data_IF_137424992095
#
_entry.id   IF_137424992095
#
_cell.length_a   1.000
_cell.length_b   1.000
_cell.length_c   1.000
_cell.angle_alpha   90.00
_cell.angle_beta   90.00
_cell.angle_gamma   90.00
#
_symmetry.space_group_name_H-M   'P 1'
#
loop_
_entity.id
_entity.type
_entity.pdbx_description
1 polymer ?
#
# COMPACT_ATOMS: atom_id res chain seq x y z
N UNK A 1 3.54 -20.19 24.95
CA UNK A 1 4.20 -19.03 25.25
C UNK A 1 4.67 -18.59 23.98
N UNK A 2 4.26 -18.24 22.54
CA UNK A 2 4.32 -17.13 21.40
C UNK A 2 5.12 -15.58 21.21
N UNK A 3 6.17 -15.50 21.46
CA UNK A 3 6.72 -14.08 21.41
C UNK A 3 6.18 -13.43 20.59
N UNK A 4 5.31 -12.54 20.69
CA UNK A 4 4.98 -11.12 19.69
C UNK A 4 5.87 -11.14 18.30
N UNK A 5 5.57 -11.72 17.32
CA UNK A 5 5.98 -11.21 16.04
C UNK A 5 6.73 -10.20 15.93
N UNK A 6 8.20 -9.68 16.14
CA UNK A 6 8.38 -8.58 15.78
C UNK A 6 8.56 -8.25 14.22
N UNK A 7 7.74 -7.45 13.67
CA UNK A 7 7.49 -7.17 12.22
C UNK A 7 8.86 -6.68 11.51
N UNK A 8 8.79 -7.87 10.37
CA UNK A 8 10.54 -7.60 9.55
C UNK A 8 9.99 -6.89 8.65
N UNK A 9 11.33 -6.27 8.28
CA UNK A 9 11.29 -5.87 6.64
C UNK A 9 10.25 -6.85 5.70
N UNK A 10 10.80 -8.09 5.55
CA UNK A 10 10.17 -8.84 4.63
C UNK A 10 8.97 -8.92 4.94
N UNK A 11 7.99 -8.95 6.57
CA UNK A 11 6.47 -8.58 6.67
C UNK A 11 6.46 -7.38 6.03
N UNK A 12 7.13 -6.26 6.08
CA UNK A 12 6.55 -5.14 5.20
C UNK A 12 6.53 -5.15 3.37
N UNK A 13 7.30 -6.24 3.00
CA UNK A 13 7.35 -6.36 1.82
C UNK A 13 5.91 -7.46 1.52
N UNK A 14 5.80 -8.10 2.32
CA UNK A 14 4.85 -9.12 1.76
C UNK A 14 3.52 -8.33 1.93
N UNK A 15 3.27 -7.74 2.78
CA UNK A 15 2.30 -6.36 3.05
C UNK A 15 1.79 -6.11 1.61
N UNK A 16 2.89 -4.98 1.45
CA UNK A 16 2.74 -3.91 0.25
C UNK A 16 2.38 -4.80 -0.70
N UNK A 17 3.44 -6.08 -1.21
CA UNK A 17 3.17 -6.65 -2.24
C UNK A 17 1.62 -7.24 -2.88
N UNK A 18 1.37 -7.49 -1.74
CA UNK A 18 -0.11 -8.30 -1.40
C UNK A 18 -1.13 -7.10 -1.92
N UNK A 19 -1.04 -5.93 -1.12
CA UNK A 19 -1.85 -5.02 -1.65
C UNK A 19 -1.80 -3.93 -2.88
N UNK A 20 -0.92 -3.71 -3.16
CA UNK A 20 -0.43 -3.02 -4.74
C UNK A 20 -0.78 -4.22 -5.73
N UNK A 21 -1.20 -5.93 -5.39
CA UNK A 21 -1.23 -6.73 -6.04
C UNK A 21 -3.02 -6.69 -6.26
N UNK A 22 -3.65 -5.97 -5.19
CA UNK A 22 -4.91 -6.40 -4.98
C UNK A 22 -5.90 -5.78 -6.25
N UNK A 23 -6.99 -6.37 -6.27
CA UNK A 23 -7.54 -5.40 -7.02
C UNK A 23 -8.35 -4.53 -6.53
N UNK A 24 -8.76 -3.24 -7.09
CA UNK A 24 -9.89 -2.21 -6.85
C UNK A 24 -10.98 -2.25 -7.12
N UNK A 25 -11.81 -1.98 -7.06
CA UNK A 25 -13.23 -2.25 -7.53
C UNK A 25 -13.96 -1.00 -7.42
N UNK A 26 -14.07 -0.32 -8.65
CA UNK A 26 -15.27 0.61 -8.07
C UNK A 26 -16.68 0.42 -8.42
N UNK A 27 -17.51 0.33 -6.91
CA UNK A 27 -18.53 0.45 -7.44
C UNK A 27 -19.41 1.36 -8.01
N UNK A 28 -19.69 1.37 -9.41
CA UNK A 28 -21.07 1.64 -10.10
C UNK A 28 -22.09 1.62 -9.23
N UNK A 29 -22.84 2.24 -9.02
CA UNK A 29 -23.91 1.76 -7.96
C UNK A 29 -25.03 1.72 -9.31
N UNK A 30 -25.37 0.26 -9.45
CA UNK A 30 -26.27 -0.24 -10.57
C UNK A 30 -27.88 0.64 -10.36
N UNK A 31 -27.43 1.55 -11.47
CA UNK A 31 -28.80 2.66 -10.94
C UNK A 31 -30.25 1.86 -11.69
N UNK A 32 -30.05 0.63 -12.06
CA UNK A 32 -31.16 0.06 -13.09
C UNK A 32 -31.85 -1.39 -12.19
N UNK A 33 -32.39 -1.28 -10.83
CA UNK A 33 -33.78 -1.62 -11.35
C UNK A 33 -33.62 -3.14 -10.91
N UNK A 34 -32.83 -3.80 -10.18
CA UNK A 34 -32.70 -4.96 -10.13
C UNK A 34 -32.54 -5.44 -8.47
N UNK A 35 -33.64 -6.11 -7.39
CA UNK A 35 -33.27 -6.55 -6.49
C UNK A 35 -32.14 -8.06 -6.27
N UNK A 36 -31.19 -7.30 -5.95
CA UNK A 36 -29.62 -8.27 -5.96
C UNK A 36 -29.45 -7.62 -4.15
N UNK A 37 -30.06 -8.93 -3.34
CA UNK A 37 -29.55 -9.14 -1.74
C UNK A 37 -28.22 -9.87 -2.01
N UNK A 38 -27.33 -9.67 -2.28
CA UNK A 38 -26.21 -10.11 -2.48
C UNK A 38 -24.78 -9.26 -1.81
N UNK A 39 -24.48 -9.44 -1.04
CA UNK A 39 -22.70 -8.86 -0.67
C UNK A 39 -22.09 -8.32 -1.96
N UNK A 40 -22.17 -7.35 -2.48
CA UNK A 40 -21.32 -7.27 -3.33
C UNK A 40 -20.30 -6.74 -3.56
N UNK A 41 -19.86 -7.23 -5.17
CA UNK A 41 -18.48 -7.54 -4.63
C UNK A 41 -17.43 -6.55 -4.10
N UNK A 42 -16.62 -7.49 -2.80
CA UNK A 42 -15.87 -6.88 -1.73
C UNK A 42 -14.63 -6.05 -2.66
N UNK A 43 -14.47 -4.75 -2.26
CA UNK A 43 -13.18 -4.18 -2.52
C UNK A 43 -11.92 -4.61 -2.21
N UNK A 44 -11.25 -5.25 -2.01
CA UNK A 44 -9.92 -6.18 -1.83
C UNK A 44 -9.13 -5.70 -1.19
N UNK A 45 -8.85 -4.00 -2.04
CA UNK A 45 -7.51 -3.47 -1.57
C UNK A 45 -8.27 -2.50 -0.53
N UNK A 46 -9.45 -1.89 -0.93
CA UNK A 46 -9.84 -1.21 0.93
C UNK A 46 -9.64 -2.40 2.23
N UNK A 47 -10.43 -3.14 1.68
CA UNK A 47 -10.68 -4.30 3.03
C UNK A 47 -8.73 -4.49 3.81
N UNK A 48 -8.06 -4.90 2.79
CA UNK A 48 -6.81 -5.03 3.19
C UNK A 48 -6.01 -3.86 3.76
N UNK A 49 -5.72 -2.71 2.85
CA UNK A 49 -5.86 -1.69 3.51
C UNK A 49 -6.05 -1.23 4.62
N UNK A 50 -7.77 -1.45 5.39
CA UNK A 50 -8.00 -1.22 6.48
C UNK A 50 -7.59 -2.63 7.32
N UNK A 51 -7.10 -3.58 6.85
CA UNK A 51 -6.85 -4.56 8.23
C UNK A 51 -5.13 -4.31 8.16
N UNK A 52 -4.60 -3.27 7.58
CA UNK A 52 -3.11 -3.66 7.40
C UNK A 52 -2.73 -2.16 8.47
N UNK A 53 -3.61 -0.93 8.12
CA UNK A 53 -3.27 0.54 8.73
C UNK A 53 -3.97 0.30 9.82
N UNK A 54 -3.61 1.31 10.79
CA UNK A 54 -4.30 1.76 12.41
C UNK A 54 -5.48 2.44 11.73
N UNK A 55 -6.22 2.87 12.76
CA UNK A 55 -7.65 4.05 12.18
C UNK A 55 -7.11 5.50 12.18
N UNK A 56 -5.88 5.30 12.93
CA UNK A 56 -5.00 7.10 12.80
C UNK A 56 -4.21 7.01 12.03
N UNK A 57 -3.67 6.00 11.55
CA UNK A 57 -2.78 5.61 10.43
C UNK A 57 -2.32 7.51 9.75
N UNK A 58 -0.94 7.81 9.70
CA UNK A 58 0.06 8.66 9.14
C UNK A 58 0.43 8.67 8.17
N UNK A 59 0.90 9.34 7.33
CA UNK A 59 2.37 9.44 6.14
C UNK A 59 2.57 10.42 5.91
N UNK A 60 3.93 10.46 4.87
CA UNK A 60 4.41 11.29 4.15
C UNK A 60 4.57 10.45 2.72
N UNK A 61 3.62 11.61 1.53
CA UNK A 61 4.45 10.91 0.59
C UNK A 61 4.68 11.89 -0.59
N UNK A 62 5.91 11.48 -1.40
CA UNK A 62 6.85 12.58 -1.76
C UNK A 62 7.31 14.20 -1.41
N UNK A 63 7.39 13.57 -0.02
CA UNK A 63 7.52 14.87 1.09
C UNK A 63 6.62 15.79 1.68
N UNK A 64 4.98 15.37 1.56
CA UNK A 64 4.32 15.97 2.02
C UNK A 64 3.26 15.14 3.05
N UNK A 65 3.07 15.48 3.69
CA UNK A 65 2.40 14.94 5.41
C UNK A 65 0.66 14.74 4.62
N UNK A 66 0.24 13.76 5.08
CA UNK A 66 -1.40 13.23 4.76
C UNK A 66 -1.75 12.35 5.92
N UNK A 67 -3.10 12.34 5.73
CA UNK A 67 -3.99 11.30 6.51
C UNK A 67 -3.90 9.81 6.37
N UNK A 68 -4.62 9.24 6.66
CA UNK A 68 -5.14 7.88 6.04
C UNK A 68 -5.78 7.86 5.23
N UNK A 69 -6.36 8.76 4.70
CA UNK A 69 -7.13 8.58 3.28
C UNK A 69 -6.68 9.41 2.40
N UNK A 70 -5.63 10.07 2.74
CA UNK A 70 -4.33 10.49 1.54
C UNK A 70 -3.31 9.21 1.54
N UNK A 71 -2.62 8.71 2.72
CA UNK A 71 -2.32 7.69 2.42
C UNK A 71 -2.85 6.34 1.21
N UNK A 72 -4.01 6.21 1.70
CA UNK A 72 -5.43 5.05 0.64
C UNK A 72 -4.84 5.62 -0.64
N UNK A 73 -5.37 6.81 -0.98
CA UNK A 73 -5.24 7.59 -2.54
C UNK A 73 -4.04 7.24 -3.19
N UNK A 74 -2.73 7.98 -2.26
CA UNK A 74 -1.42 7.66 -2.95
C UNK A 74 -1.54 6.10 -3.18
N UNK A 75 -1.27 5.13 -2.48
CA UNK A 75 -1.20 3.96 -2.57
C UNK A 75 -2.19 3.19 -4.02
N UNK A 76 -3.39 3.47 -3.69
CA UNK A 76 -4.17 3.39 -5.17
C UNK A 76 -3.78 3.92 -6.29
N UNK A 77 -3.03 5.24 -6.65
CA UNK A 77 -2.49 5.80 -7.49
C UNK A 77 -0.90 4.60 -8.01
N UNK A 78 0.05 4.05 -7.20
CA UNK A 78 0.94 3.26 -7.31
C UNK A 78 0.32 2.03 -7.73
N UNK A 79 -0.86 1.17 -7.21
CA UNK A 79 -1.67 0.21 -7.40
C UNK A 79 -1.89 0.07 -9.18
N UNK A 80 -2.10 1.36 -9.54
CA UNK A 80 -2.74 1.76 -10.76
C UNK A 80 -1.53 1.95 -11.77
N UNK A 81 -0.39 1.82 -11.46
CA UNK A 81 1.16 1.79 -12.36
C UNK A 81 1.65 0.93 -11.55
N UNK A 82 1.30 0.09 -10.45
CA UNK A 82 1.82 -1.02 -10.40
C UNK A 82 1.49 -2.43 -11.12
N UNK A 83 2.76 -2.94 -11.92
CA UNK A 83 3.17 -4.63 -12.30
C UNK A 83 3.77 -5.57 -11.81
N UNK A 84 2.93 -6.41 -11.14
CA UNK A 84 3.48 -7.85 -9.94
C UNK A 84 4.89 -8.09 -11.13
N UNK A 85 4.85 -8.76 -12.29
CA UNK A 85 5.59 -9.17 -13.19
C UNK A 85 6.73 -8.74 -12.79
N UNK A 86 6.93 -7.22 -13.07
CA UNK A 86 8.26 -6.70 -13.23
C UNK A 86 8.85 -5.92 -11.43
N UNK A 87 8.09 -6.57 -10.89
CA UNK A 87 8.26 -5.90 -9.04
C UNK A 87 9.25 -6.43 -8.95
N UNK A 88 10.02 -5.59 -7.93
CA UNK A 88 11.35 -6.39 -7.32
C UNK A 88 11.30 -5.41 -5.66
N UNK A 89 11.97 -6.10 -4.89
CA UNK A 89 11.86 -5.54 -3.44
C UNK A 89 12.90 -5.89 -2.73
N UNK A 90 13.62 -4.68 -2.29
CA UNK A 90 15.06 -5.07 -1.88
C UNK A 90 14.80 -4.18 -0.46
N UNK A 91 15.63 -5.31 0.52
CA UNK A 91 15.41 -4.62 1.87
C UNK A 91 16.35 -3.62 2.62
N UNK A 92 15.76 -2.55 3.10
CA UNK A 92 16.40 -1.17 3.64
C UNK A 92 17.09 -1.51 5.02
N UNK A 93 18.59 -1.78 4.90
CA UNK A 93 19.46 -1.87 6.31
C UNK A 93 19.57 -0.25 6.72
N UNK A 94 20.23 -0.44 7.98
CA UNK A 94 20.44 0.41 9.27
C UNK A 94 19.24 1.77 9.43
N UNK A 95 17.52 1.06 9.35
CA UNK A 95 16.96 2.18 10.03
C UNK A 95 17.00 1.44 11.30
N UNK A 96 16.24 2.81 12.11
CA UNK A 96 15.82 2.90 13.69
C UNK A 96 15.23 1.74 13.85
N UNK A 97 15.95 1.06 15.47
CA UNK A 97 14.50 0.30 15.96
C UNK A 97 13.05 0.91 16.29
N UNK A 98 12.16 -0.37 15.41
CA UNK A 98 11.20 -0.23 15.52
C UNK A 98 10.56 0.41 13.98
N UNK A 99 11.49 0.76 13.36
CA UNK A 99 11.39 0.98 11.94
C UNK A 99 11.59 -0.15 10.88
N UNK A 100 10.63 -0.27 10.08
CA UNK A 100 10.64 -0.97 8.93
C UNK A 100 10.79 -0.59 7.75
N UNK A 101 11.29 -1.03 6.31
CA UNK A 101 11.55 -0.49 5.28
C UNK A 101 11.89 -1.23 4.25
N UNK A 102 11.70 -1.18 2.90
CA UNK A 102 11.78 -1.80 1.57
C UNK A 102 11.68 -1.04 0.68
N UNK A 103 12.90 -0.96 -0.51
CA UNK A 103 12.40 -0.46 -1.41
C UNK A 103 12.10 -1.21 -2.70
N UNK A 104 11.11 -0.45 -3.49
CA UNK A 104 9.91 -1.29 -4.31
C UNK A 104 10.51 -0.58 -5.87
N UNK A 105 11.06 -1.69 -7.06
CA UNK A 105 11.38 -1.39 -7.86
C UNK A 105 10.71 -1.63 -9.22
N UNK A 106 10.05 -1.53 -9.76
CA UNK A 106 9.25 -2.18 -11.15
C UNK A 106 8.94 -1.15 -12.11
N UNK A 107 8.44 -1.79 -13.27
CA UNK A 107 8.59 -1.44 -15.11
C UNK A 107 6.69 -0.91 -15.04
N UNK A 108 6.21 0.26 -15.04
CA UNK A 108 5.11 0.79 -14.86
C UNK A 108 4.16 0.04 -16.20
N UNK A 109 2.82 -0.57 -15.62
CA UNK A 109 2.37 -1.21 -16.66
C UNK A 109 2.49 -0.29 -18.07
N UNK A 110 2.37 0.76 -18.59
CA UNK A 110 1.87 2.09 -19.65
C UNK A 110 3.56 2.99 -19.64
N UNK A 111 4.62 2.25 -19.44
CA UNK A 111 5.84 2.81 -19.52
C UNK A 111 6.45 2.61 -20.74
N UNK A 112 7.40 3.37 -21.70
CA UNK A 112 8.02 2.67 -22.54
C UNK A 112 9.46 2.13 -22.07
N UNK A 113 9.66 1.00 -23.19
CA UNK A 113 10.16 0.00 -22.74
C UNK A 113 11.93 0.60 -22.36
N UNK A 114 12.23 -0.08 -20.41
CA UNK A 114 13.50 0.68 -20.14
C UNK A 114 12.94 1.51 -18.95
N UNK A 115 11.95 1.95 -18.72
CA UNK A 115 11.38 2.91 -17.84
C UNK A 115 11.42 2.09 -16.61
N UNK A 116 12.03 2.27 -15.73
CA UNK A 116 11.83 2.00 -14.19
C UNK A 116 11.40 3.07 -13.48
N UNK A 117 11.33 2.34 -12.84
CA UNK A 117 10.78 3.10 -10.98
C UNK A 117 10.86 2.69 -9.84
N UNK A 118 11.33 3.62 -8.95
CA UNK A 118 11.80 2.93 -7.56
C UNK A 118 10.87 4.06 -6.45
N UNK A 119 10.69 3.41 -5.37
CA UNK A 119 9.88 4.20 -4.42
C UNK A 119 10.48 3.31 -2.82
N UNK A 120 11.16 4.36 -2.28
CA UNK A 120 11.54 3.91 -0.71
C UNK A 120 10.39 3.93 0.04
N UNK A 121 10.14 2.66 1.12
CA UNK A 121 8.86 2.66 1.83
C UNK A 121 9.13 2.39 2.90
N UNK A 122 9.38 3.56 4.07
CA UNK A 122 9.30 3.35 5.60
C UNK A 122 8.39 3.35 6.38
N UNK A 123 8.00 2.23 7.04
CA UNK A 123 6.94 2.26 8.10
C UNK A 123 7.82 2.19 9.57
N UNK A 124 6.60 2.25 10.62
CA UNK A 124 6.13 2.18 11.80
C UNK A 124 4.81 1.35 11.83
N UNK A 125 5.03 0.48 13.06
CA UNK A 125 3.88 -0.22 13.18
C UNK A 125 4.20 -0.71 14.82
N UNK A 126 2.79 -0.61 15.17
CA UNK A 126 1.91 -1.55 16.65
C UNK A 126 1.19 -2.75 16.71
N UNK A 127 1.07 -3.21 17.98
CA UNK A 127 -0.01 -3.91 18.42
C UNK A 127 -1.46 -3.62 18.37
N UNK A 128 -2.53 -3.74 17.52
CA UNK A 128 -3.61 -2.91 17.90
C UNK A 128 -4.87 -4.63 17.76
N UNK A 129 -5.55 -4.80 18.71
CA UNK A 129 -6.61 -5.61 18.47
C UNK A 129 -5.92 -7.40 18.38
N UNK A 130 -4.26 -7.54 19.00
CA UNK A 130 -3.96 -8.45 18.31
C UNK A 130 -3.43 -9.08 16.90
N UNK A 131 -3.38 -7.93 16.50
CA UNK A 131 -2.71 -7.84 14.41
C UNK A 131 -1.45 -6.71 14.47
N UNK A 132 -0.87 -7.13 13.87
CA UNK A 132 0.38 -5.82 13.63
C UNK A 132 0.02 -5.07 12.53
N UNK A 133 -0.36 -3.81 12.62
CA UNK A 133 -0.60 -2.59 11.95
C UNK A 133 0.39 -1.52 11.46
N UNK A 134 0.18 -1.04 10.80
CA UNK A 134 1.14 -0.11 10.28
C UNK A 134 0.49 1.20 10.94
N UNK A 135 1.38 2.11 11.65
CA UNK A 135 0.85 3.46 12.31
C UNK A 135 1.34 4.33 11.49
N UNK A 136 2.43 4.40 11.16
CA UNK A 136 3.39 5.25 10.21
C UNK A 136 3.91 4.90 8.52
N UNK A 137 3.17 5.68 7.31
CA UNK A 137 3.76 5.56 6.37
C UNK A 137 4.74 6.51 5.20
N UNK A 138 5.96 6.04 5.32
CA UNK A 138 6.58 7.16 4.71
C UNK A 138 6.98 6.30 3.02
N UNK A 139 6.39 7.27 1.74
CA UNK A 139 6.51 6.72 0.45
C UNK A 139 7.50 7.91 -0.13
N UNK A 140 8.64 7.47 -0.58
CA UNK A 140 9.70 8.29 -1.10
C UNK A 140 9.73 8.31 -2.54
N UNK A 141 9.49 8.65 -3.67
CA UNK A 141 9.94 8.44 -4.44
C UNK A 141 9.12 9.29 -5.70
N UNK A 142 8.91 9.47 -7.01
CA UNK A 142 8.51 10.68 -7.73
C UNK A 142 6.83 10.69 -7.43
N UNK A 143 6.79 11.95 -7.18
CA UNK A 143 5.23 12.34 -7.08
C UNK A 143 4.48 12.00 -8.28
N UNK A 144 4.79 12.04 -9.32
CA UNK A 144 3.69 11.61 -10.35
C UNK A 144 3.57 10.55 -10.05
N UNK A 145 4.21 9.09 -9.36
CA UNK A 145 3.65 7.80 -8.92
C UNK A 145 2.14 8.24 -8.14
N UNK A 146 2.54 9.22 -7.21
CA UNK A 146 1.54 8.91 -6.30
C UNK A 146 -0.36 10.01 -6.54
N UNK A 147 0.15 10.10 -7.84
CA UNK A 147 -1.06 11.12 -8.28
C UNK A 147 -1.58 10.31 -9.61
N UNK A 148 -3.08 10.58 -9.21
CA UNK A 148 -3.81 10.34 -10.45
C UNK A 148 -3.63 11.02 -11.46
N UNK A 149 -3.56 10.31 -13.13
CA UNK A 149 -3.85 11.60 -13.88
C UNK A 149 -5.72 11.86 -13.90
N UNK A 150 -5.49 13.08 -13.81
CA UNK A 150 -6.77 14.11 -13.98
C UNK A 150 -7.65 13.60 -15.33
#
# INVERSE_FOLDING_TARGET
MSAPTTASNQWLEQQLSQLLSSPYIHFRPLTNGGLRMGHGPIDLFSTRFNNLFSSDATGVVAGSEVDRAGLKEALLALQRKWDADSAHFTEVNGLQDGHLGTNLQWTPKNAEDGQNVEVSATATVQQDGGATRITTLRLDGDQALFTSPK
#
